data_IF_730034037393
#
_entry.id   IF_730034037393
#
_cell.length_a   1.000
_cell.length_b   1.000
_cell.length_c   1.000
_cell.angle_alpha   90.00
_cell.angle_beta   90.00
_cell.angle_gamma   90.00
#
_symmetry.space_group_name_H-M   'P 1'
#
loop_
_entity.id
_entity.type
_entity.pdbx_description
1 polymer ?
#
# COMPACT_ATOMS: atom_id res chain seq x y z
N UNK A 1 -7.41 23.20 -7.81
CA UNK A 1 -6.88 23.26 -6.02
C UNK A 1 -5.53 22.82 -6.20
N UNK A 2 -5.14 23.76 -5.40
CA UNK A 2 -3.24 23.45 -5.14
C UNK A 2 -2.83 22.79 -3.90
N UNK A 3 -2.72 21.12 -4.05
CA UNK A 3 -1.97 20.21 -2.88
C UNK A 3 -0.89 19.92 -2.57
N UNK A 4 -0.62 19.48 -1.64
CA UNK A 4 0.68 19.21 -1.51
C UNK A 4 0.88 17.63 -1.04
N UNK A 5 2.14 16.84 -1.85
CA UNK A 5 2.29 15.48 -1.48
C UNK A 5 3.26 15.56 -0.09
N UNK A 6 2.81 14.40 0.78
CA UNK A 6 3.92 14.23 1.93
C UNK A 6 4.35 12.73 1.97
N UNK A 7 5.53 12.89 1.07
CA UNK A 7 6.57 11.44 0.66
C UNK A 7 6.83 11.62 -0.70
N UNK A 8 8.51 11.94 -0.66
CA UNK A 8 9.17 12.13 -1.95
C UNK A 8 9.48 10.48 -2.39
N UNK A 9 9.46 9.88 -2.08
CA UNK A 9 9.70 8.18 -2.66
C UNK A 9 8.56 7.68 -3.69
N UNK A 10 9.11 6.42 -3.69
CA UNK A 10 8.66 5.66 -4.70
C UNK A 10 6.94 5.86 -4.76
N UNK A 11 6.09 5.71 -4.04
CA UNK A 11 4.45 6.21 -3.39
C UNK A 11 4.38 7.48 -3.72
N UNK A 12 4.93 8.30 -3.47
CA UNK A 12 4.82 9.97 -3.85
C UNK A 12 4.81 9.70 -5.68
N UNK A 13 5.72 8.94 -5.90
CA UNK A 13 5.88 9.07 -7.60
C UNK A 13 4.96 8.46 -8.38
N UNK A 14 3.93 7.78 -7.71
CA UNK A 14 2.58 6.78 -7.79
C UNK A 14 1.65 7.89 -7.86
N UNK A 15 1.46 8.74 -6.58
CA UNK A 15 0.28 9.70 -6.44
C UNK A 15 0.58 10.86 -7.52
N UNK A 16 1.75 11.81 -7.46
CA UNK A 16 2.08 12.45 -8.72
C UNK A 16 1.30 12.33 -10.17
N UNK A 17 2.03 10.73 -10.58
CA UNK A 17 1.45 10.37 -11.53
C UNK A 17 -0.15 10.28 -11.47
N UNK A 18 -1.02 9.62 -10.97
CA UNK A 18 -2.45 9.64 -10.39
C UNK A 18 -3.30 11.26 -10.40
N UNK A 19 -2.50 12.15 -9.76
CA UNK A 19 -2.62 13.49 -9.88
C UNK A 19 -2.25 14.38 -11.33
N UNK A 20 -1.09 13.63 -11.91
CA UNK A 20 -1.42 14.28 -13.34
C UNK A 20 -2.39 13.65 -14.04
N UNK A 21 -3.13 12.77 -14.32
CA UNK A 21 -4.00 12.52 -14.84
C UNK A 21 -5.17 13.74 -14.53
N UNK A 22 -5.19 14.19 -13.35
CA UNK A 22 -6.62 15.11 -13.17
C UNK A 22 -6.18 16.09 -13.24
N UNK A 23 -7.37 17.34 -13.85
CA UNK A 23 -7.55 18.71 -13.92
C UNK A 23 -7.83 19.21 -12.69
N UNK A 24 -8.32 18.38 -11.36
CA UNK A 24 -8.92 19.55 -10.55
C UNK A 24 -7.80 19.66 -9.29
N UNK A 25 -6.77 18.62 -9.31
CA UNK A 25 -5.97 19.33 -8.38
C UNK A 25 -4.63 19.94 -9.27
N UNK A 26 -3.76 20.42 -8.35
CA UNK A 26 -2.25 21.16 -8.92
C UNK A 26 -1.13 20.84 -7.77
N UNK A 27 -0.60 19.95 -7.80
CA UNK A 27 0.62 19.48 -7.35
C UNK A 27 1.25 20.97 -7.10
N UNK A 28 1.80 21.44 -5.45
CA UNK A 28 2.74 22.67 -5.49
C UNK A 28 4.06 22.40 -5.09
N UNK A 29 4.35 20.81 -4.61
CA UNK A 29 5.58 20.32 -3.94
C UNK A 29 5.52 18.90 -3.48
N UNK A 30 6.51 18.59 -2.82
CA UNK A 30 6.73 17.62 -2.13
C UNK A 30 6.78 17.69 -0.43
N UNK A 31 6.40 17.39 0.81
CA UNK A 31 7.17 17.36 1.80
C UNK A 31 8.21 15.90 1.96
N UNK A 32 9.13 16.25 2.65
CA UNK A 32 9.86 14.35 3.28
C UNK A 32 10.91 15.10 3.87
N UNK A 33 11.49 14.30 5.09
CA UNK A 33 12.31 14.69 6.29
C UNK A 33 13.42 13.97 5.53
N UNK A 34 14.00 13.57 4.83
CA UNK A 34 15.24 13.21 4.55
C UNK A 34 16.18 14.19 4.13
N UNK A 35 17.03 14.27 5.09
CA UNK A 35 18.23 15.49 4.94
C UNK A 35 18.77 15.55 3.75
N UNK A 36 18.86 14.61 2.73
CA UNK A 36 19.35 14.36 1.00
C UNK A 36 18.23 14.87 0.18
N UNK A 37 17.42 15.38 0.48
CA UNK A 37 16.15 16.09 -0.22
C UNK A 37 16.10 17.34 -0.27
N UNK A 38 16.27 18.25 0.98
CA UNK A 38 16.40 19.65 1.32
C UNK A 38 17.19 20.57 -0.26
N UNK A 39 15.68 21.32 0.07
CA UNK A 39 16.56 22.12 -0.97
C UNK A 39 16.44 21.76 -2.55
N UNK A 40 15.76 20.50 -2.72
CA UNK A 40 16.09 19.73 -4.09
C UNK A 40 14.48 19.72 -4.55
N UNK A 41 14.89 19.16 -5.68
CA UNK A 41 13.37 18.63 -6.69
C UNK A 41 13.35 17.06 -6.52
N UNK A 42 12.25 16.90 -6.88
CA UNK A 42 11.69 15.58 -7.27
C UNK A 42 10.78 15.07 -7.85
N UNK A 43 10.88 14.33 -9.17
CA UNK A 43 10.01 14.63 -10.37
C UNK A 43 9.55 15.95 -11.17
N UNK A 44 10.79 16.92 -10.82
CA UNK A 44 10.69 18.24 -11.43
C UNK A 44 9.77 19.11 -10.51
N UNK A 45 9.34 18.52 -9.31
CA UNK A 45 8.54 19.43 -8.58
C UNK A 45 9.53 19.43 -7.32
N UNK A 46 9.36 20.64 -6.29
CA UNK A 46 10.18 21.34 -4.98
C UNK A 46 9.88 20.44 -3.97
N UNK A 47 10.75 20.07 -3.30
CA UNK A 47 10.74 19.69 -1.38
C UNK A 47 10.60 20.85 -1.26
N UNK A 48 9.02 21.10 -0.52
CA UNK A 48 9.16 22.52 0.00
C UNK A 48 10.13 22.19 2.01
N UNK A 49 10.06 21.51 2.15
CA UNK A 49 10.38 20.69 3.61
C UNK A 49 10.25 19.51 3.80
N UNK A 50 10.50 19.54 5.24
CA UNK A 50 10.05 18.54 6.00
C UNK A 50 8.59 18.28 6.08
N UNK A 51 8.09 17.12 6.42
CA UNK A 51 6.70 16.51 7.03
C UNK A 51 6.10 17.67 8.28
N UNK A 52 7.01 18.22 9.18
CA UNK A 52 6.49 19.47 9.88
C UNK A 52 6.17 20.43 9.27
N UNK A 53 6.85 20.96 8.36
CA UNK A 53 5.62 22.37 7.52
C UNK A 53 4.54 22.28 7.15
N UNK A 54 3.43 21.37 7.47
CA UNK A 54 2.53 20.95 6.78
C UNK A 54 1.32 22.35 7.79
N UNK A 55 2.26 22.95 8.76
CA UNK A 55 1.66 23.92 9.36
C UNK A 55 2.01 25.04 8.69
N UNK A 56 2.98 25.09 8.29
CA UNK A 56 3.44 26.78 7.60
C UNK A 56 2.82 26.39 6.28
N UNK A 57 2.47 25.20 5.14
CA UNK A 57 1.79 25.31 4.15
C UNK A 57 0.33 25.55 4.11
N UNK A 58 -0.09 25.26 5.06
CA UNK A 58 -1.71 25.70 5.62
C UNK A 58 -1.69 26.97 5.81
N UNK A 59 -1.23 27.46 6.71
CA UNK A 59 -1.05 29.44 6.76
C UNK A 59 -0.82 30.18 5.64
N UNK A 60 -0.02 29.64 3.95
CA UNK A 60 0.52 29.82 3.41
C UNK A 60 -0.78 29.19 2.15
N UNK A 61 -1.88 28.95 2.93
CA UNK A 61 -3.19 28.65 1.84
C UNK A 61 -3.37 27.87 0.89
N UNK A 62 -2.27 26.92 1.12
CA UNK A 62 -2.25 25.41 0.70
C UNK A 62 -3.75 24.22 1.00
N UNK A 63 -4.68 24.35 0.53
CA UNK A 63 -5.77 23.85 0.80
C UNK A 63 -6.12 22.26 0.75
N UNK A 64 -4.74 21.61 0.17
CA UNK A 64 -5.10 19.52 0.13
C UNK A 64 -3.61 19.20 0.20
N UNK A 65 -3.65 17.96 1.11
CA UNK A 65 -2.58 17.49 1.09
C UNK A 65 -2.74 16.02 0.55
N UNK A 66 -2.03 15.12 0.17
CA UNK A 66 -2.17 13.60 -0.24
C UNK A 66 -0.64 13.34 0.79
N UNK A 67 -1.00 11.76 1.77
CA UNK A 67 0.32 11.26 2.95
C UNK A 67 0.06 10.21 1.49
N UNK A 68 1.46 10.22 0.78
CA UNK A 68 1.97 9.42 -0.29
C UNK A 68 3.33 8.54 0.86
N UNK A 69 2.76 8.19 1.57
CA UNK A 69 3.64 7.02 2.67
C UNK A 69 3.45 5.36 3.01
N UNK A 70 4.38 4.55 2.38
CA UNK A 70 3.99 3.46 2.75
C UNK A 70 3.54 2.71 3.71
N UNK A 71 4.35 3.33 5.04
CA UNK A 71 4.57 2.61 6.36
C UNK A 71 3.09 3.10 6.71
N UNK A 72 2.12 2.15 7.09
CA UNK A 72 0.46 2.52 7.90
C UNK A 72 0.70 3.54 9.06
N UNK A 73 1.67 3.30 9.80
CA UNK A 73 1.65 3.69 11.23
C UNK A 73 1.93 5.10 10.98
N UNK A 74 2.77 5.89 10.19
CA UNK A 74 3.73 7.01 9.64
C UNK A 74 2.64 7.44 8.88
N UNK A 75 1.82 7.16 7.94
CA UNK A 75 1.32 7.60 7.19
C UNK A 75 -0.87 7.96 7.84
N UNK A 76 -0.81 7.22 8.98
CA UNK A 76 -2.22 7.14 9.66
C UNK A 76 -1.72 8.68 11.10
N UNK A 77 -0.39 8.72 11.43
CA UNK A 77 0.40 9.79 12.00
C UNK A 77 0.11 11.07 11.05
N UNK A 78 0.46 10.87 10.17
CA UNK A 78 0.64 12.28 9.28
C UNK A 78 -0.83 12.76 8.64
N UNK A 79 -1.41 11.59 8.32
CA UNK A 79 -2.87 12.02 7.78
C UNK A 79 -4.02 12.60 9.16
N UNK A 80 -3.85 11.99 10.38
CA UNK A 80 -4.61 12.94 11.59
C UNK A 80 -4.03 14.05 11.75
N UNK A 81 -2.68 14.28 11.37
CA UNK A 81 -2.04 15.52 12.01
C UNK A 81 -2.56 16.69 10.44
N UNK A 82 -2.33 16.56 9.14
CA UNK A 82 -2.75 17.39 8.22
C UNK A 82 -4.53 17.18 8.63
N UNK A 83 -5.31 16.51 9.13
CA UNK A 83 -6.77 16.98 9.34
C UNK A 83 -6.98 17.72 10.18
N UNK A 84 -6.34 17.63 11.60
CA UNK A 84 -5.93 18.64 12.17
C UNK A 84 -5.98 19.92 11.89
N UNK A 85 -4.94 20.24 11.11
CA UNK A 85 -4.59 21.65 10.51
C UNK A 85 -5.66 21.82 9.83
N UNK A 86 -7.08 21.56 9.33
CA UNK A 86 -7.68 21.27 8.46
C UNK A 86 -7.55 21.70 6.59
N UNK A 87 -6.50 20.35 6.54
CA UNK A 87 -6.61 20.33 5.31
C UNK A 87 -6.96 19.23 4.55
N UNK A 88 -7.52 19.30 3.28
CA UNK A 88 -8.76 18.27 2.78
C UNK A 88 -7.73 17.61 1.94
N UNK A 89 -8.29 16.10 2.07
CA UNK A 89 -7.53 14.90 2.18
C UNK A 89 -8.13 14.60 1.05
N UNK A 90 -7.79 14.62 -0.15
CA UNK A 90 -8.62 14.13 -1.51
C UNK A 90 -8.33 12.08 -1.33
N UNK A 91 -9.68 11.96 -1.68
CA UNK A 91 -9.23 10.43 -2.86
C UNK A 91 -8.60 10.99 -4.52
N UNK A 92 -7.46 10.32 -4.48
CA UNK A 92 -6.90 10.05 -5.59
C UNK A 92 -6.95 8.84 -6.10
N UNK A 93 -7.42 8.95 -7.82
CA UNK A 93 -8.06 7.75 -8.26
C UNK A 93 -7.64 7.55 -9.62
N UNK A 94 -6.53 6.33 -10.53
CA UNK A 94 -6.12 6.64 -11.63
C UNK A 94 -7.36 6.50 -12.28
N UNK A 95 -7.45 7.09 -13.33
CA UNK A 95 -8.45 7.06 -14.77
C UNK A 95 -8.77 5.33 -15.17
N UNK A 96 -7.45 4.84 -15.40
CA UNK A 96 -7.48 3.36 -15.20
C UNK A 96 -8.72 1.99 -14.37
N UNK A 97 -8.65 2.72 -13.17
CA UNK A 97 -9.25 1.85 -12.43
C UNK A 97 -10.78 1.62 -12.22
N UNK A 98 -11.92 0.54 -12.34
CA UNK A 98 -12.74 0.04 -12.49
C UNK A 98 -13.15 0.07 -11.38
N UNK A 99 -14.41 1.51 -10.85
CA UNK A 99 -15.16 1.00 -9.58
C UNK A 99 -16.19 0.92 -9.65
N UNK A 100 -16.80 0.24 -9.13
CA UNK A 100 -18.86 0.03 -9.19
C UNK A 100 -19.54 1.38 -8.25
N UNK A 101 -20.33 1.67 -9.09
CA UNK A 101 -20.97 3.05 -8.65
C UNK A 101 -21.47 3.22 -7.00
N UNK A 102 -21.89 2.33 -6.61
CA UNK A 102 -22.21 2.31 -5.24
C UNK A 102 -20.94 1.96 -4.19
N UNK A 103 -19.67 2.01 -4.56
CA UNK A 103 -18.59 1.52 -3.95
C UNK A 103 -18.48 3.12 -2.99
N UNK A 104 -18.59 3.00 -1.58
CA UNK A 104 -18.16 4.22 -0.53
C UNK A 104 -16.90 4.34 -0.57
N UNK A 105 -15.87 5.33 -0.48
CA UNK A 105 -14.88 5.31 -0.01
C UNK A 105 -14.40 6.75 1.31
N UNK A 106 -13.51 6.65 2.03
CA UNK A 106 -13.05 7.60 2.80
C UNK A 106 -12.41 8.23 2.62
N UNK A 107 -11.58 9.34 3.23
CA UNK A 107 -10.49 10.74 2.46
C UNK A 107 -9.29 9.68 2.48
N UNK A 108 -8.63 10.46 2.07
CA UNK A 108 -7.42 10.26 1.65
C UNK A 108 -6.81 8.93 1.19
N UNK A 109 -7.41 8.37 0.55
CA UNK A 109 -7.64 6.94 -0.44
C UNK A 109 -6.74 7.45 -1.50
N UNK A 110 -5.86 6.26 -2.01
CA UNK A 110 -5.49 6.44 -3.38
C UNK A 110 -5.43 5.25 -3.82
N UNK A 111 -5.93 5.29 -5.17
CA UNK A 111 -6.49 4.29 -5.99
C UNK A 111 -5.20 4.63 -7.57
N UNK A 112 -4.73 2.80 -7.18
CA UNK A 112 -3.56 3.14 -8.32
C UNK A 112 -4.26 2.43 -9.88
N UNK A 113 -3.02 2.62 -10.92
CA UNK A 113 -3.72 2.08 -12.07
C UNK A 113 -3.96 0.71 -12.24
N UNK A 114 -5.36 0.40 -12.97
CA UNK A 114 -5.76 -1.35 -13.09
C UNK A 114 -6.19 -1.73 -12.05
N UNK A 115 -6.68 -0.75 -10.68
CA UNK A 115 -7.09 -1.71 -9.29
C UNK A 115 -8.56 -1.67 -9.98
N UNK A 116 -9.71 -2.85 -9.60
CA UNK A 116 -10.75 -3.25 -9.81
C UNK A 116 -11.35 -3.19 -7.95
N UNK A 117 -12.29 -2.20 -8.61
CA UNK A 117 -13.19 -2.40 -7.18
C UNK A 117 -14.94 -2.43 -7.05
N UNK A 118 -15.23 -3.38 -6.82
CA UNK A 118 -16.95 -4.16 -7.41
C UNK A 118 -17.88 -3.61 -6.31
N UNK A 119 -19.48 -3.92 -6.75
CA UNK A 119 -20.37 -3.53 -5.93
C UNK A 119 -20.52 -3.92 -4.33
N UNK A 120 -21.11 -2.82 -3.83
CA UNK A 120 -21.18 -3.41 -2.42
C UNK A 120 -19.80 -3.12 -1.33
N UNK A 121 -18.81 -2.99 -2.10
CA UNK A 121 -17.82 -2.80 -0.99
C UNK A 121 -17.53 -1.42 -0.66
N UNK A 122 -16.67 -1.26 0.42
CA UNK A 122 -16.99 -0.51 1.77
C UNK A 122 -15.17 -0.02 2.19
N UNK A 123 -14.96 1.17 1.84
CA UNK A 123 -13.19 1.30 1.89
C UNK A 123 -13.20 2.63 2.76
N UNK A 124 -12.22 2.57 3.78
CA UNK A 124 -12.17 3.64 5.43
C UNK A 124 -11.23 4.61 4.49
N UNK A 125 -10.77 5.08 5.82
CA UNK A 125 -9.26 6.58 5.04
C UNK A 125 -8.18 6.01 5.05
N UNK A 126 -7.22 6.98 4.42
CA UNK A 126 -6.04 7.05 4.32
C UNK A 126 -5.63 5.66 3.92
N UNK A 127 -6.48 4.60 3.02
CA UNK A 127 -5.75 3.37 2.09
C UNK A 127 -5.09 3.53 0.82
N UNK A 128 -4.14 2.64 0.64
CA UNK A 128 -3.42 2.87 -0.28
C UNK A 128 -3.88 1.54 -0.86
N UNK A 129 -4.61 1.53 -2.36
CA UNK A 129 -5.05 0.54 -2.95
C UNK A 129 -4.39 0.75 -4.52
N UNK A 130 -3.30 -0.45 -4.37
CA UNK A 130 -2.19 -0.25 -5.36
C UNK A 130 -2.64 -1.27 -6.79
N UNK A 131 -1.22 -0.89 -7.58
CA UNK A 131 -1.15 -1.26 -8.73
C UNK A 131 -2.14 -2.61 -8.94
N UNK A 132 -2.91 -2.91 -10.03
CA UNK A 132 -3.49 -3.93 -10.29
C UNK A 132 -4.10 -4.91 -9.00
N UNK A 133 -4.84 -4.26 -8.32
CA UNK A 133 -5.41 -5.59 -7.22
C UNK A 133 -6.61 -5.45 -7.53
N UNK A 134 -7.38 -6.35 -7.06
CA UNK A 134 -8.64 -6.59 -6.98
C UNK A 134 -9.61 -6.58 -6.22
N UNK A 135 -10.43 -5.66 -5.21
CA UNK A 135 -11.24 -5.79 -4.64
C UNK A 135 -12.97 -6.60 -5.07
N UNK A 136 -13.43 -7.39 -4.47
CA UNK A 136 -14.75 -8.01 -5.04
C UNK A 136 -15.83 -7.63 -4.73
N UNK A 137 -16.85 -8.16 -4.50
CA UNK A 137 -18.40 -7.77 -3.70
C UNK A 137 -18.23 -7.72 -2.33
N UNK A 138 -18.70 -6.47 -1.82
CA UNK A 138 -19.43 -6.68 -0.67
C UNK A 138 -18.41 -6.65 0.38
N UNK A 139 -16.89 -6.24 0.16
CA UNK A 139 -15.67 -6.25 1.10
C UNK A 139 -15.66 -4.79 1.76
N UNK A 140 -15.18 -5.25 3.31
CA UNK A 140 -15.38 -4.07 3.73
C UNK A 140 -13.46 -3.71 3.83
N UNK A 141 -12.62 -2.99 3.71
CA UNK A 141 -11.44 -2.09 3.99
C UNK A 141 -11.24 -0.96 4.87
N UNK A 142 -10.94 -1.44 6.23
CA UNK A 142 -10.76 -0.89 7.19
C UNK A 142 -9.70 0.34 7.38
N UNK A 143 -9.79 1.77 8.22
CA UNK A 143 -8.62 2.64 8.09
C UNK A 143 -7.34 2.15 7.81
N UNK A 144 -6.46 2.76 7.19
CA UNK A 144 -5.42 2.84 7.08
C UNK A 144 -4.32 1.57 6.65
N UNK A 145 -5.39 0.77 6.02
CA UNK A 145 -4.66 -0.09 5.39
C UNK A 145 -3.83 -0.36 3.76
N UNK A 146 -3.21 -0.89 3.79
CA UNK A 146 -2.00 -1.22 2.31
C UNK A 146 -1.88 -2.16 1.41
N UNK A 147 -3.70 -2.37 0.89
CA UNK A 147 -3.37 -3.37 -0.93
C UNK A 147 -2.76 -3.72 -1.87
N UNK A 148 -1.09 -4.30 -1.37
CA UNK A 148 0.00 -3.94 -2.24
C UNK A 148 -0.37 -4.14 -4.18
N UNK A 149 0.64 -4.62 -4.81
CA UNK A 149 0.29 -4.64 -5.99
C UNK A 149 -0.44 -5.76 -6.22
N UNK A 150 -0.95 -5.94 -7.21
CA UNK A 150 -1.82 -8.15 -7.41
C UNK A 150 -2.34 -8.20 -6.50
N UNK A 151 -2.59 -7.66 -5.11
CA UNK A 151 -3.42 -8.56 -4.40
C UNK A 151 -4.92 -8.91 -4.50
N UNK A 152 -5.74 -9.37 -4.23
CA UNK A 152 -6.72 -10.02 -4.65
C UNK A 152 -7.39 -10.29 -3.38
N UNK A 153 -8.42 -9.58 -2.94
CA UNK A 153 -9.48 -10.00 -1.99
C UNK A 153 -10.88 -10.65 -2.87
N UNK A 154 -11.11 -11.71 -3.08
CA UNK A 154 -12.49 -12.23 -3.13
C UNK A 154 -13.62 -11.65 -2.63
N UNK A 155 -15.13 -12.14 -2.76
CA UNK A 155 -16.05 -11.23 -2.06
C UNK A 155 -16.39 -11.37 -0.71
N UNK A 156 -17.01 -10.47 -0.33
CA UNK A 156 -17.50 -10.31 1.92
C UNK A 156 -16.15 -10.69 2.41
N UNK A 157 -14.97 -10.14 2.34
CA UNK A 157 -13.66 -9.97 3.05
C UNK A 157 -13.88 -8.93 3.88
N UNK A 158 -13.12 -8.97 4.97
CA UNK A 158 -12.93 -8.11 5.72
C UNK A 158 -11.81 -7.72 6.25
N UNK A 159 -11.25 -7.12 6.15
CA UNK A 159 -9.88 -6.11 6.68
C UNK A 159 -10.02 -5.34 7.25
N UNK A 160 -9.40 -5.91 8.67
CA UNK A 160 -8.95 -4.41 9.93
C UNK A 160 -7.96 -3.69 9.71
N UNK A 161 -8.06 -2.62 10.62
CA UNK A 161 -6.85 -1.29 10.44
C UNK A 161 -5.70 -1.67 10.44
N UNK A 162 -4.86 -0.73 9.44
CA UNK A 162 -3.28 -1.02 9.78
C UNK A 162 -2.70 -2.19 8.70
N UNK A 163 -3.80 -3.20 8.25
CA UNK A 163 -3.04 -4.23 7.72
C UNK A 163 -2.27 -4.24 6.17
N UNK A 164 -1.71 -4.92 6.40
CA UNK A 164 -0.67 -4.98 5.15
C UNK A 164 -0.93 -6.14 4.17
N UNK A 165 -1.83 -6.33 3.33
CA UNK A 165 -1.82 -7.20 2.23
C UNK A 165 -1.02 -7.35 1.31
N UNK A 166 -0.03 -8.26 1.33
CA UNK A 166 1.47 -8.06 0.33
C UNK A 166 1.21 -8.47 -1.22
N UNK A 167 1.81 -8.26 -2.06
CA UNK A 167 2.10 -8.29 -3.30
C UNK A 167 1.60 -9.36 -3.58
N UNK A 168 0.53 -9.18 -4.66
CA UNK A 168 0.01 -10.90 -5.17
C UNK A 168 -0.38 -12.01 -4.26
N UNK A 169 -0.76 -11.42 -3.09
CA UNK A 169 -1.82 -12.03 -2.18
C UNK A 169 -2.99 -12.40 -2.16
N UNK A 170 -3.65 -13.70 -2.16
CA UNK A 170 -4.84 -13.77 -2.47
C UNK A 170 -5.55 -14.00 -1.32
N UNK A 171 -6.86 -13.45 -0.86
CA UNK A 171 -7.64 -13.59 0.16
C UNK A 171 -9.35 -14.64 -0.50
N UNK A 172 -9.44 -15.77 0.03
CA UNK A 172 -10.70 -16.40 0.23
C UNK A 172 -11.55 -15.86 0.36
N UNK A 173 -12.74 -16.15 -0.21
CA UNK A 173 -14.31 -15.24 -0.05
C UNK A 173 -14.91 -16.06 1.55
N UNK A 174 -15.00 -14.26 1.69
CA UNK A 174 -15.61 -14.30 3.15
C UNK A 174 -14.57 -14.18 4.78
N UNK A 175 -13.66 -14.50 4.17
CA UNK A 175 -12.76 -14.08 5.33
C UNK A 175 -12.57 -12.93 6.37
N UNK A 176 -12.08 -13.51 7.22
CA UNK A 176 -11.92 -11.88 8.20
C UNK A 176 -9.79 -12.13 8.66
N UNK A 177 -9.47 -10.37 8.11
CA UNK A 177 -8.07 -10.49 8.16
C UNK A 177 -8.13 -9.03 9.54
N UNK A 178 -7.61 -9.37 10.90
CA UNK A 178 -7.59 -8.50 12.47
C UNK A 178 -6.96 -7.41 11.38
N UNK A 179 -6.82 -6.49 12.63
CA UNK A 179 -5.67 -5.15 12.48
C UNK A 179 -4.24 -5.53 13.00
N UNK A 180 -3.84 -4.67 11.87
CA UNK A 180 -2.27 -4.71 11.85
C UNK A 180 -1.75 -6.12 11.49
N UNK A 181 -2.42 -6.53 10.57
CA UNK A 181 -1.75 -7.88 10.33
C UNK A 181 -1.10 -7.87 8.97
N UNK A 182 -0.14 -8.43 9.12
CA UNK A 182 0.55 -8.58 7.51
C UNK A 182 0.69 -10.04 6.75
N UNK A 183 -0.22 -9.70 5.77
CA UNK A 183 -0.06 -10.85 4.56
C UNK A 183 1.24 -10.66 3.77
N UNK A 184 2.20 -11.57 4.03
CA UNK A 184 3.46 -11.66 3.37
C UNK A 184 2.93 -11.59 1.29
N UNK A 185 3.99 -11.34 0.51
CA UNK A 185 3.57 -11.52 -0.84
C UNK A 185 3.45 -12.59 -1.50
N UNK A 186 2.49 -12.93 -2.30
CA UNK A 186 2.04 -14.61 -2.56
C UNK A 186 1.09 -15.51 -1.80
N UNK A 187 1.10 -14.63 -0.54
CA UNK A 187 0.45 -15.69 0.60
C UNK A 187 -1.15 -16.12 0.00
N UNK A 188 -1.44 -17.08 0.47
CA UNK A 188 -2.89 -17.15 0.14
C UNK A 188 -3.48 -17.68 1.76
N UNK A 189 -4.48 -16.92 1.77
CA UNK A 189 -5.05 -17.23 3.40
C UNK A 189 -6.26 -18.00 2.96
N UNK A 190 -6.50 -18.99 3.67
CA UNK A 190 -7.74 -19.88 3.69
C UNK A 190 -8.69 -20.02 4.33
N UNK A 191 -8.45 -18.53 6.03
CA UNK A 191 -8.68 -19.36 7.23
C UNK A 191 -8.44 -17.56 7.34
N UNK A 192 -9.91 -17.54 8.70
CA UNK A 192 -9.57 -16.04 9.21
C UNK A 192 -8.46 -16.01 9.87
N UNK A 193 -7.64 -14.46 10.24
CA UNK A 193 -6.34 -14.02 10.82
C UNK A 193 -6.56 -13.34 11.53
N UNK A 194 -6.00 -13.83 12.53
CA UNK A 194 -5.93 -13.15 14.08
C UNK A 194 -5.13 -11.75 13.90
N UNK A 195 -5.49 -10.76 14.43
CA UNK A 195 -4.75 -9.29 14.64
C UNK A 195 -3.28 -9.42 14.92
N UNK A 196 -2.59 -8.73 14.91
CA UNK A 196 -1.01 -8.74 15.54
C UNK A 196 -0.41 -9.81 14.68
N UNK A 197 -0.47 -10.55 13.27
CA UNK A 197 -0.11 -11.85 13.12
C UNK A 197 0.44 -11.40 11.89
N UNK A 198 1.67 -12.05 11.55
CA UNK A 198 2.57 -12.46 10.22
C UNK A 198 2.35 -13.51 9.78
N UNK A 199 1.84 -13.75 8.56
CA UNK A 199 1.28 -14.85 7.51
C UNK A 199 2.03 -14.95 6.02
N UNK A 200 2.53 -16.14 6.00
CA UNK A 200 3.01 -15.86 4.54
C UNK A 200 2.74 -17.50 3.92
N UNK A 201 3.17 -17.44 3.16
CA UNK A 201 3.02 -19.18 2.20
C UNK A 201 1.87 -19.57 1.62
N UNK A 202 1.95 -20.63 0.75
CA UNK A 202 1.00 -20.86 0.10
C UNK A 202 0.65 -22.74 0.74
N UNK A 203 -0.56 -23.03 1.58
CA UNK A 203 -1.13 -21.94 1.80
C UNK A 203 -0.42 -21.31 3.01
N UNK A 204 -1.39 -20.38 3.17
CA UNK A 204 -0.83 -19.49 4.33
C UNK A 204 -0.69 -19.69 5.48
N UNK A 205 0.13 -19.70 6.10
CA UNK A 205 0.72 -20.00 7.88
C UNK A 205 1.20 -18.74 8.58
N UNK A 206 0.77 -18.73 9.68
CA UNK A 206 1.23 -17.50 10.67
C UNK A 206 2.29 -17.78 11.20
N UNK A 207 3.74 -17.22 10.75
CA UNK A 207 4.78 -17.12 10.74
C UNK A 207 5.25 -16.96 12.40
N UNK A 208 5.30 -15.65 12.47
CA UNK A 208 5.19 -15.02 14.01
C UNK A 208 3.97 -14.09 14.35
N UNK A 209 4.23 -13.84 15.43
CA UNK A 209 3.40 -12.68 15.84
C UNK A 209 3.97 -11.05 16.10
N UNK A 210 3.08 -9.94 15.73
CA UNK A 210 3.61 -8.96 15.47
C UNK A 210 3.86 -8.39 17.22
N UNK A 211 5.06 -7.73 17.42
CA UNK A 211 5.01 -7.66 18.83
C UNK A 211 3.83 -6.20 18.99
N UNK A 212 3.01 -6.63 20.36
CA UNK A 212 1.97 -5.50 20.76
C UNK A 212 3.34 -4.20 21.61
N UNK A 213 2.62 -3.61 20.18
CA UNK A 213 3.77 -1.92 20.45
C UNK A 213 3.50 -1.20 21.19
N UNK A 214 3.80 -1.03 22.44
CA UNK A 214 3.26 0.04 23.77
C UNK A 214 4.24 0.92 23.28
N UNK A 215 3.56 2.47 23.20
CA UNK A 215 4.34 3.76 22.38
C UNK A 215 5.93 4.06 21.92
N UNK A 216 6.35 2.86 21.26
CA UNK A 216 7.88 3.08 21.06
C UNK A 216 7.89 2.44 19.82
N UNK A 217 8.45 2.77 18.75
CA UNK A 217 8.21 2.98 16.71
C UNK A 217 9.43 1.97 16.98
N UNK A 218 9.12 1.09 16.15
CA UNK A 218 10.49 0.33 15.10
C UNK A 218 10.60 0.50 13.66
N UNK A 219 11.45 0.70 13.16
CA UNK A 219 11.67 0.83 11.67
C UNK A 219 11.58 -0.33 10.96
N UNK A 220 10.78 -0.47 10.05
CA UNK A 220 10.99 -1.00 8.51
C UNK A 220 11.32 -0.66 7.52
N UNK A 221 12.78 -1.48 6.98
CA UNK A 221 13.45 -0.44 5.58
C UNK A 221 12.67 -0.06 4.75
N UNK A 222 12.24 1.41 4.32
CA UNK A 222 12.21 2.01 2.77
C UNK A 222 13.52 1.38 1.93
N UNK A 223 13.24 1.35 0.64
CA UNK A 223 14.36 0.80 -0.71
C UNK A 223 15.17 2.26 -0.67
N UNK A 224 16.59 2.33 0.67
CA UNK A 224 17.37 3.52 -0.16
C UNK A 224 17.91 3.28 -1.90
N UNK A 225 17.64 3.61 -2.79
CA UNK A 225 18.35 3.28 -4.21
C UNK A 225 19.29 3.84 -4.04
N UNK A 226 20.43 2.50 -4.23
CA UNK A 226 21.96 2.87 -4.50
C UNK A 226 22.33 2.55 -5.87
N UNK A 227 22.97 3.84 -6.46
CA UNK A 227 23.15 4.23 -7.75
C UNK A 227 23.92 2.75 -8.28
N UNK A 228 23.83 2.36 -9.64
CA UNK A 228 24.22 1.74 -10.79
C UNK A 228 24.95 1.59 -11.33
N UNK A 229 26.61 1.50 -10.68
CA UNK A 229 28.02 1.45 -10.92
C UNK A 229 28.35 0.44 -11.07
N UNK A 230 28.26 -0.24 -11.96
CA UNK A 230 29.07 -1.73 -12.00
C UNK A 230 29.63 -1.86 -13.91
N UNK A 231 30.59 -1.54 -13.71
CA UNK A 231 31.97 -1.92 -14.59
C UNK A 231 31.92 -3.46 -14.72
N UNK A 232 32.02 -3.56 -16.02
CA UNK A 232 32.37 -4.74 -16.88
C UNK A 232 33.18 -5.59 -15.79
N UNK A 233 32.99 -7.24 -15.15
CA UNK A 233 33.66 -8.17 -15.39
C UNK A 233 33.06 -9.40 -15.38
N UNK A 234 33.51 -10.43 -16.70
CA UNK A 234 32.81 -11.54 -16.54
C UNK A 234 33.18 -12.45 -15.58
N UNK A 235 32.01 -13.23 -15.60
CA UNK A 235 31.81 -14.82 -15.02
C UNK A 235 31.67 -15.69 -15.57
N UNK A 236 32.61 -17.22 -15.37
CA UNK A 236 32.40 -18.64 -16.29
C UNK A 236 31.27 -19.32 -16.33
N UNK A 237 30.78 -20.03 -16.98
CA UNK A 237 29.72 -20.52 -17.20
C UNK A 237 29.18 -21.97 -15.75
N UNK A 238 28.48 -21.96 -15.49
CA UNK A 238 27.59 -23.14 -14.58
C UNK A 238 27.65 -24.74 -15.12
N UNK A 239 28.51 -25.56 -14.42
CA UNK A 239 28.41 -26.80 -14.74
C UNK A 239 26.88 -27.42 -14.50
N UNK A 240 26.01 -28.60 -15.18
CA UNK A 240 25.41 -29.07 -14.96
C UNK A 240 25.20 -29.73 -13.65
N UNK A 241 23.55 -29.54 -13.19
CA UNK A 241 23.44 -30.47 -11.91
C UNK A 241 22.97 -31.88 -12.19
N UNK A 242 23.33 -32.70 -11.37
CA UNK A 242 23.10 -34.32 -11.73
C UNK A 242 21.40 -34.43 -11.13
N UNK A 243 20.73 -35.25 -12.17
CA UNK A 243 19.36 -36.26 -11.97
C UNK A 243 19.43 -37.21 -10.90
N UNK A 244 18.51 -37.14 -10.11
CA UNK A 244 17.82 -38.14 -8.95
C UNK A 244 16.73 -37.97 -8.62
N UNK A 245 15.70 -39.00 -8.98
CA UNK A 245 15.00 -39.60 -8.57
C UNK A 245 13.54 -38.43 -8.46
N UNK A 246 12.49 -38.73 -8.99
CA UNK A 246 10.82 -38.53 -8.73
C UNK A 246 10.61 -39.26 -8.17
N UNK A 247 9.73 -39.22 -6.84
CA UNK A 247 9.34 -40.15 -5.77
C UNK A 247 7.44 -39.57 -5.87
N UNK A 248 6.97 -40.68 -6.61
CA UNK A 248 5.15 -40.43 -6.26
C UNK A 248 4.64 -40.51 -4.83
N UNK A 249 4.30 -38.97 -5.19
CA UNK A 249 3.26 -38.63 -3.69
C UNK A 249 2.05 -38.27 -4.23
N UNK A 250 1.06 -39.48 -4.49
CA UNK A 250 -0.72 -39.08 -4.75
C UNK A 250 -1.46 -39.74 -3.15
N UNK A 251 -1.43 -38.48 -2.63
CA UNK A 251 -2.55 -38.78 -1.89
C UNK A 251 -3.53 -37.60 -1.94
N UNK A 252 -4.95 -37.88 -2.12
CA UNK A 252 -6.13 -37.43 -1.31
C UNK A 252 -6.39 -36.06 -1.01
N UNK A 253 -6.97 -35.18 -1.79
CA UNK A 253 -7.12 -34.07 -1.81
C UNK A 253 -9.24 -34.23 -1.99
N UNK A 254 -9.72 -33.57 -1.19
CA UNK A 254 -11.21 -33.62 -2.04
C UNK A 254 -11.45 -32.32 -2.35
N UNK A 255 -12.29 -32.24 -3.16
CA UNK A 255 -12.56 -31.17 -4.26
C UNK A 255 -13.49 -30.09 -3.28
N UNK A 256 -12.66 -28.99 -3.16
CA UNK A 256 -12.99 -27.28 -2.90
C UNK A 256 -14.09 -26.84 -4.22
N UNK A 257 -15.13 -27.38 -3.20
CA UNK A 257 -16.64 -26.78 -4.07
C UNK A 257 -16.33 -25.28 -4.30
N UNK A 258 -15.70 -24.40 -5.80
CA UNK A 258 -16.08 -22.68 -5.48
C UNK A 258 -17.67 -22.32 -5.62
#
# INVERSE_FOLDING_TARGET
MDIVIVGAAGQGKVVLDILSTQTRWKPVGFLDDSPSLKDSQFCGFPVLGPASDLARLRKEKIQAAIIAIGNNRVRASLFQKARELGFRLPTVIHPSAVIAKDVSMGDGVQVSPGAVIVTGSRLGNNIVLNTSISVDHDCLVSDHCYIAPGAHLAGNVTVGPFTWVGMGANVLQGLKIGTNVLLGAGSVLLSDAEDDTVIVGVPGRVLRRQEKIGNSSPLMGEDQGGGDTRSSAMNPSPSPLPQGERKNLRKSTKPIQF
#
